data_IF_019945458104
#
_entry.id   IF_019945458104
#
_cell.length_a   1.000
_cell.length_b   1.000
_cell.length_c   1.000
_cell.angle_alpha   90.00
_cell.angle_beta   90.00
_cell.angle_gamma   90.00
#
_symmetry.space_group_name_H-M   'P 1'
#
loop_
_entity.id
_entity.type
_entity.pdbx_description
1 polymer ?
#
# COMPACT_ATOMS: atom_id res chain seq x y z
N UNK A 1 -2.76 -4.92 9.60
CA UNK A 1 -2.10 -5.67 8.83
C UNK A 1 -2.18 -6.90 8.93
N UNK A 2 -2.61 -8.34 8.58
CA UNK A 2 -2.51 -9.99 8.90
C UNK A 2 -3.79 -10.31 9.10
N UNK A 3 -5.03 -9.79 9.34
CA UNK A 3 -6.30 -10.34 8.68
C UNK A 3 -6.30 -10.78 7.92
N UNK A 4 -7.19 -12.17 7.79
CA UNK A 4 -7.94 -13.13 6.33
C UNK A 4 -7.71 -12.08 4.77
N UNK A 5 -8.03 -10.99 5.22
CA UNK A 5 -8.43 -9.98 3.80
C UNK A 5 -6.86 -9.38 3.38
N UNK A 6 -6.79 -9.12 2.59
CA UNK A 6 -5.81 -8.40 1.92
C UNK A 6 -6.18 -6.66 2.02
N UNK A 7 -5.10 -6.34 2.19
CA UNK A 7 -5.12 -5.02 2.49
C UNK A 7 -4.13 -4.32 2.01
N UNK A 8 -4.53 -2.95 1.38
CA UNK A 8 -3.30 -2.28 0.93
C UNK A 8 -3.52 -0.51 1.19
N UNK A 9 -2.89 0.26 1.39
CA UNK A 9 -2.53 1.91 1.66
C UNK A 9 -1.38 1.87 1.24
N UNK A 10 -2.05 3.64 0.78
CA UNK A 10 -0.27 4.66 0.66
C UNK A 10 0.06 5.03 2.13
N UNK A 11 1.30 4.38 2.33
CA UNK A 11 2.06 4.31 3.40
C UNK A 11 2.13 5.65 4.20
N UNK A 12 2.49 6.83 3.74
CA UNK A 12 2.63 8.20 3.48
C UNK A 12 1.62 8.97 3.97
N UNK A 13 0.25 9.45 3.69
CA UNK A 13 -1.04 9.77 3.69
C UNK A 13 -1.81 8.83 4.82
N UNK A 14 -1.71 7.79 5.42
CA UNK A 14 -2.26 6.93 6.15
C UNK A 14 -1.33 6.77 7.43
N UNK A 15 -0.91 5.22 7.58
CA UNK A 15 -0.32 4.84 8.84
C UNK A 15 0.78 5.70 9.22
N UNK A 16 1.70 6.39 8.07
CA UNK A 16 2.68 7.41 8.74
C UNK A 16 2.60 8.97 8.08
N UNK A 17 1.14 9.13 8.46
CA UNK A 17 0.98 10.48 7.94
C UNK A 17 1.16 11.51 8.85
N UNK A 18 1.71 11.57 9.95
CA UNK A 18 2.61 12.13 11.13
C UNK A 18 4.02 12.88 10.38
N UNK A 19 4.33 12.03 9.31
CA UNK A 19 5.59 12.52 8.53
C UNK A 19 5.22 14.07 7.97
N UNK A 20 3.97 13.83 7.30
CA UNK A 20 3.53 15.38 6.94
C UNK A 20 3.63 16.65 7.58
N UNK A 21 3.33 16.11 8.82
CA UNK A 21 2.75 17.28 9.44
C UNK A 21 4.51 17.61 10.25
N UNK A 22 5.32 17.41 10.10
CA UNK A 22 7.28 17.45 10.33
C UNK A 22 7.32 18.48 9.40
N UNK A 23 7.22 18.55 8.39
CA UNK A 23 7.97 19.65 7.21
C UNK A 23 9.39 18.99 6.46
N UNK A 24 8.95 17.51 7.71
CA UNK A 24 10.68 16.96 6.43
C UNK A 24 11.00 16.92 5.15
N UNK A 25 12.43 17.37 4.53
CA UNK A 25 12.89 17.73 2.82
C UNK A 25 12.88 16.22 2.68
N UNK A 26 13.16 15.47 3.31
CA UNK A 26 12.90 14.38 2.79
C UNK A 26 12.20 12.95 4.16
N UNK A 27 11.04 12.57 3.68
CA UNK A 27 10.32 11.66 4.08
C UNK A 27 10.81 10.61 4.35
N UNK A 28 11.03 9.83 5.44
CA UNK A 28 11.29 8.36 5.78
C UNK A 28 10.82 7.46 5.35
N UNK A 29 9.25 7.70 4.06
CA UNK A 29 8.33 6.98 3.68
C UNK A 29 8.09 7.95 2.30
N UNK A 30 8.63 6.74 1.02
CA UNK A 30 8.97 7.96 -0.13
C UNK A 30 6.99 8.20 -0.24
N UNK A 31 6.51 9.60 -1.12
CA UNK A 31 5.10 9.68 -1.29
C UNK A 31 4.50 8.74 -2.74
N UNK A 32 5.20 7.72 -2.89
CA UNK A 32 4.39 7.20 -4.04
C UNK A 32 4.07 5.54 -3.48
N UNK A 33 4.82 5.22 -2.24
CA UNK A 33 4.84 3.83 -1.31
C UNK A 33 3.14 3.85 -1.17
N UNK A 34 3.32 2.41 -1.60
CA UNK A 34 1.69 1.52 -1.12
C UNK A 34 2.45 0.25 -0.40
N UNK A 35 1.92 0.12 0.40
CA UNK A 35 2.25 -0.86 1.56
C UNK A 35 0.82 -2.11 1.46
N UNK A 36 0.89 -3.43 1.06
CA UNK A 36 0.27 -4.66 1.25
C UNK A 36 0.27 -5.74 1.76
N UNK A 37 -0.54 -6.08 2.14
CA UNK A 37 -0.28 -7.24 3.44
C UNK A 37 -1.46 -8.05 2.94
N UNK A 38 -0.90 -8.99 2.40
CA UNK A 38 -1.04 -10.29 1.53
C UNK A 38 -2.11 -11.16 2.70
N UNK A 39 -3.25 -11.00 2.40
CA UNK A 39 -4.54 -12.30 3.11
C UNK A 39 -4.38 -13.77 2.65
N UNK A 40 -5.18 -14.24 3.15
CA UNK A 40 -5.37 -15.84 2.50
C UNK A 40 -6.53 -15.84 1.54
N UNK A 41 -6.51 -15.18 0.46
CA UNK A 41 -7.32 -15.81 -0.79
C UNK A 41 -6.57 -16.07 -1.72
N UNK A 42 -7.16 -16.99 -2.40
CA UNK A 42 -6.63 -17.47 -3.77
C UNK A 42 -5.21 -16.97 -4.45
N UNK A 43 -4.18 -17.62 -4.60
CA UNK A 43 -3.39 -16.55 -4.94
C UNK A 43 -3.51 -16.38 -6.89
N UNK A 44 -4.60 -16.87 -7.92
CA UNK A 44 -4.14 -16.32 -8.69
C UNK A 44 -5.37 -15.22 -8.77
N UNK A 45 -6.18 -15.31 -7.91
CA UNK A 45 -7.33 -13.72 -7.92
C UNK A 45 -6.27 -12.66 -8.01
N UNK A 46 -5.66 -12.95 -6.48
CA UNK A 46 -4.77 -11.31 -6.07
C UNK A 46 -3.55 -11.27 -7.34
N UNK A 47 -3.34 -12.19 -7.73
CA UNK A 47 -1.99 -11.78 -9.06
C UNK A 47 -3.32 -10.92 -10.38
N UNK A 48 -4.54 -11.57 -10.42
CA UNK A 48 -5.12 -10.80 -11.54
C UNK A 48 -5.45 -9.66 -11.09
N UNK A 49 -5.55 -9.71 -9.91
CA UNK A 49 -6.57 -8.20 -9.46
C UNK A 49 -5.03 -7.11 -9.33
N UNK A 50 -3.90 -6.74 -9.20
CA UNK A 50 -2.65 -6.70 -9.28
C UNK A 50 -2.96 -6.13 -10.72
N UNK A 51 -2.17 -7.25 -11.63
CA UNK A 51 -1.80 -6.89 -12.67
C UNK A 51 -2.90 -6.21 -14.11
N UNK A 52 -4.57 -6.24 -13.18
CA UNK A 52 -5.59 -5.64 -13.59
C UNK A 52 -5.18 -3.76 -13.52
N UNK A 53 -5.47 -4.01 -12.01
CA UNK A 53 -4.58 -2.91 -11.41
C UNK A 53 -3.33 -2.33 -12.32
N UNK A 54 -1.93 -2.85 -12.48
CA UNK A 54 -1.07 -1.94 -12.93
C UNK A 54 -1.47 -1.50 -14.47
N UNK A 55 -2.07 -2.84 -14.78
CA UNK A 55 -2.55 -2.06 -16.47
C UNK A 55 -3.00 -0.75 -16.95
N UNK A 56 -3.54 -0.14 -15.75
CA UNK A 56 -4.30 1.18 -15.93
C UNK A 56 -3.44 2.41 -15.71
N UNK A 57 -2.20 2.33 -15.05
CA UNK A 57 -1.31 3.09 -15.11
C UNK A 57 -0.51 3.44 -16.40
#
# INVERSE_FOLDING_TARGET
>A
LGGTESLMEHALSMSHSSQLLREVKEPMVPPGLLRLSVGIENAEDLVADLDRALSRI
#
